data_IF_226249028611
#
_entry.id   IF_226249028611
#
_cell.length_a   1.000
_cell.length_b   1.000
_cell.length_c   1.000
_cell.angle_alpha   90.00
_cell.angle_beta   90.00
_cell.angle_gamma   90.00
#
_symmetry.space_group_name_H-M   'P 1'
#
loop_
_entity.id
_entity.type
_entity.pdbx_description
1 polymer ?
#
# COMPACT_ATOMS: atom_id res chain seq x y z
N UNK A 1 -8.06 -25.17 4.84
CA UNK A 1 -9.11 -24.83 4.37
C UNK A 1 -9.54 -24.73 2.71
N UNK A 2 -10.13 -25.55 2.33
CA UNK A 2 -10.11 -25.63 0.88
C UNK A 2 -10.78 -24.10 0.17
N UNK A 3 -9.19 -23.73 -0.19
CA UNK A 3 -9.70 -21.78 -0.47
C UNK A 3 -10.45 -22.21 -1.83
N UNK A 4 -10.95 -22.94 -3.11
CA UNK A 4 -11.43 -23.22 -3.86
C UNK A 4 -13.65 -23.29 -3.33
N UNK A 5 -13.55 -23.75 -1.85
CA UNK A 5 -14.67 -23.89 -1.53
C UNK A 5 -15.47 -22.54 -1.00
N UNK A 6 -14.72 -21.87 -0.23
CA UNK A 6 -15.11 -20.49 -0.04
C UNK A 6 -15.02 -19.53 -1.31
N UNK A 7 -14.06 -19.52 -2.05
CA UNK A 7 -14.18 -18.86 -3.27
C UNK A 7 -15.39 -19.15 -4.30
N UNK A 8 -15.99 -20.94 -4.36
CA UNK A 8 -17.11 -20.92 -5.13
C UNK A 8 -17.92 -20.13 -4.50
N UNK A 9 -18.27 -20.35 -3.39
CA UNK A 9 -19.27 -19.58 -2.11
C UNK A 9 -19.49 -18.51 -2.50
N UNK A 10 -18.01 -17.24 -2.52
CA UNK A 10 -17.85 -15.92 -2.35
C UNK A 10 -18.63 -15.75 -4.00
N UNK A 11 -17.88 -16.27 -4.55
CA UNK A 11 -18.19 -16.26 -6.41
C UNK A 11 -19.06 -16.49 -6.59
N UNK A 12 -20.33 -17.60 -5.94
CA UNK A 12 -21.99 -17.81 -6.75
C UNK A 12 -22.78 -17.11 -5.89
N UNK A 13 -22.42 -15.76 -4.92
CA UNK A 13 -23.27 -15.03 -4.81
C UNK A 13 -22.34 -13.43 -5.69
N UNK A 14 -23.60 -13.43 -6.92
CA UNK A 14 -23.39 -12.45 -7.33
C UNK A 14 -22.15 -12.15 -7.81
N UNK A 15 -21.15 -13.20 -9.36
CA UNK A 15 -19.53 -12.74 -9.80
C UNK A 15 -20.03 -11.20 -10.48
N UNK A 16 -21.10 -11.44 -11.34
CA UNK A 16 -21.41 -10.29 -12.21
C UNK A 16 -21.10 -9.09 -11.69
N UNK A 17 -22.02 -9.23 -10.50
CA UNK A 17 -21.72 -7.66 -10.04
C UNK A 17 -20.57 -7.19 -9.12
N UNK A 18 -19.88 -8.53 -8.37
CA UNK A 18 -18.45 -8.20 -7.47
C UNK A 18 -17.67 -7.68 -8.94
N UNK A 19 -17.57 -8.39 -10.04
CA UNK A 19 -16.63 -8.22 -11.21
C UNK A 19 -17.02 -7.08 -11.54
N UNK A 20 -18.11 -6.60 -12.01
CA UNK A 20 -18.58 -5.35 -12.83
C UNK A 20 -18.29 -4.42 -11.79
N UNK A 21 -18.45 -4.24 -10.38
CA UNK A 21 -18.29 -3.23 -9.64
C UNK A 21 -16.33 -3.21 -9.06
N UNK A 22 -15.43 -4.24 -9.23
CA UNK A 22 -14.29 -4.10 -9.26
C UNK A 22 -13.91 -3.07 -10.53
N UNK A 23 -14.66 -4.02 -11.90
CA UNK A 23 -14.22 -3.22 -13.29
C UNK A 23 -14.55 -1.70 -13.28
N UNK A 24 -15.89 -1.10 -12.22
CA UNK A 24 -15.84 0.25 -12.34
C UNK A 24 -14.90 1.00 -11.07
N UNK A 25 -14.55 0.17 -10.24
CA UNK A 25 -13.54 0.59 -9.36
C UNK A 25 -12.44 0.72 -10.17
N UNK A 26 -12.04 0.20 -11.27
CA UNK A 26 -10.70 -0.05 -11.96
C UNK A 26 -11.47 1.24 -12.99
N UNK A 27 -12.10 1.67 -13.19
CA UNK A 27 -11.60 2.89 -14.12
C UNK A 27 -12.23 3.94 -13.49
N UNK A 28 -12.67 4.21 -12.35
CA UNK A 28 -12.21 5.29 -11.34
C UNK A 28 -11.18 5.43 -11.09
N UNK A 29 -10.08 4.28 -10.64
CA UNK A 29 -8.92 4.14 -10.59
C UNK A 29 -7.80 4.76 -11.90
N UNK A 30 -8.06 4.63 -13.13
CA UNK A 30 -7.19 5.29 -13.77
C UNK A 30 -8.32 6.85 -14.45
N UNK A 31 -9.43 6.56 -14.34
CA UNK A 31 -9.79 8.20 -14.37
C UNK A 31 -9.08 9.17 -13.64
N UNK A 32 -7.90 9.90 -14.40
CA UNK A 32 -7.49 11.18 -14.29
C UNK A 32 -5.37 10.69 -14.22
N UNK A 33 -5.51 9.68 -14.81
CA UNK A 33 -3.78 9.32 -15.49
C UNK A 33 -3.42 9.36 -16.31
N UNK A 34 -4.41 9.79 -17.58
CA UNK A 34 -4.28 9.85 -18.81
C UNK A 34 -3.61 8.92 -19.70
N UNK A 35 -3.09 7.80 -19.62
CA UNK A 35 -2.72 7.06 -20.49
C UNK A 35 -3.52 6.29 -21.08
N UNK A 36 -2.94 5.45 -22.13
CA UNK A 36 -3.56 5.21 -23.65
C UNK A 36 -4.40 3.79 -23.26
N UNK A 37 -5.06 3.51 -24.72
CA UNK A 37 -5.90 2.33 -24.03
C UNK A 37 -4.67 0.96 -23.91
N UNK A 38 -3.35 1.39 -24.78
CA UNK A 38 -2.75 -0.17 -24.93
C UNK A 38 -2.26 -0.47 -23.48
N UNK A 39 -1.99 0.55 -22.66
CA UNK A 39 -1.30 0.97 -21.59
C UNK A 39 -2.54 0.18 -20.58
N UNK A 40 -4.00 0.31 -20.72
CA UNK A 40 -5.21 -0.33 -19.90
C UNK A 40 -4.84 -2.12 -20.39
N UNK A 41 -4.20 -2.11 -21.76
CA UNK A 41 -4.43 -3.85 -21.58
C UNK A 41 -3.08 -4.39 -20.93
N UNK A 42 -2.53 -3.82 -21.09
CA UNK A 42 -0.82 -4.41 -19.76
C UNK A 42 -0.81 -4.48 -18.79
N UNK A 43 -1.98 -2.90 -18.27
CA UNK A 43 -2.31 -3.08 -16.68
C UNK A 43 -3.03 -4.42 -16.21
N UNK A 44 -4.17 -4.55 -17.31
CA UNK A 44 -5.08 -5.79 -16.70
C UNK A 44 -4.23 -7.43 -16.40
N UNK A 45 -3.02 -7.31 -17.67
CA UNK A 45 -2.01 -8.47 -17.65
C UNK A 45 -1.39 -8.38 -16.32
N UNK A 46 -0.96 -7.41 -15.52
CA UNK A 46 -0.41 -6.95 -14.45
C UNK A 46 -1.29 -7.54 -13.40
N UNK A 47 -2.40 -6.65 -13.33
CA UNK A 47 -3.60 -6.99 -12.66
C UNK A 47 -4.07 -8.44 -11.82
N UNK A 48 -4.32 -9.29 -13.07
CA UNK A 48 -4.86 -10.27 -13.22
C UNK A 48 -3.35 -11.11 -13.05
N UNK A 49 -2.06 -10.75 -12.50
CA UNK A 49 -1.12 -11.86 -11.93
C UNK A 49 -1.63 -11.67 -10.77
N UNK A 50 -2.09 -13.04 -10.43
CA UNK A 50 -2.67 -13.47 -8.48
C UNK A 50 -1.09 -14.43 -8.63
N UNK A 51 -1.49 -14.34 -7.33
CA UNK A 51 -0.98 -15.25 -5.97
C UNK A 51 -1.42 -16.03 -4.83
N UNK A 52 -1.54 -16.77 -4.70
CA UNK A 52 -1.89 -17.71 -3.85
C UNK A 52 -1.50 -17.65 -2.48
N UNK A 53 -2.34 -17.03 -1.72
CA UNK A 53 -2.16 -17.17 0.04
C UNK A 53 -2.27 -18.43 0.73
N UNK A 54 -1.91 -18.71 1.56
CA UNK A 54 -2.73 -19.38 2.90
C UNK A 54 -3.22 -18.79 3.33
N UNK A 55 -4.37 -19.68 3.52
CA UNK A 55 -5.60 -19.26 4.63
C UNK A 55 -5.20 -18.87 5.67
N UNK A 56 -4.39 -19.74 6.23
CA UNK A 56 -3.55 -18.92 7.69
C UNK A 56 -3.12 -17.46 7.44
N UNK A 57 -2.28 -17.34 6.75
CA UNK A 57 -1.62 -16.34 6.61
C UNK A 57 -2.80 -14.98 6.16
N UNK A 58 -4.12 -15.29 5.26
CA UNK A 58 -5.35 -14.12 5.25
C UNK A 58 -5.81 -13.72 6.30
N UNK A 59 -6.15 -15.05 6.75
CA UNK A 59 -7.24 -15.05 7.94
C UNK A 59 -6.42 -13.97 9.36
N UNK A 60 -5.08 -14.10 9.38
CA UNK A 60 -3.80 -13.82 10.41
C UNK A 60 -3.97 -12.36 10.03
N UNK A 61 -3.62 -11.95 8.71
CA UNK A 61 -3.75 -10.60 8.52
C UNK A 61 -5.04 -10.01 8.71
N UNK A 62 -6.43 -10.23 8.67
CA UNK A 62 -7.86 -9.34 8.93
C UNK A 62 -7.88 -9.90 9.98
N UNK A 63 -7.79 -10.45 10.97
CA UNK A 63 -7.25 -10.32 12.54
C UNK A 63 -6.54 -9.53 12.87
N UNK A 64 -5.31 -9.34 12.64
CA UNK A 64 -4.13 -9.09 13.43
C UNK A 64 -4.14 -7.40 12.87
N UNK A 65 -4.09 -7.36 11.62
CA UNK A 65 -3.95 -5.82 11.21
C UNK A 65 -5.45 -5.06 11.09
N UNK A 66 -6.74 -5.49 10.51
CA UNK A 66 -7.40 -4.50 10.21
C UNK A 66 -9.13 -5.03 11.13
N UNK A 67 -8.61 -6.20 12.39
CA UNK A 67 -9.93 -5.99 13.89
C UNK A 67 -8.95 -5.31 15.04
N UNK A 68 -7.94 -5.82 15.35
CA UNK A 68 -6.95 -5.68 16.06
C UNK A 68 -6.32 -4.75 16.10
N UNK A 69 -5.88 -4.31 14.66
CA UNK A 69 -4.57 -3.51 15.11
C UNK A 69 -3.52 -3.32 15.96
N UNK A 70 -3.00 -4.71 15.72
CA UNK A 70 -1.88 -4.60 17.21
C UNK A 70 -0.63 -3.75 17.51
N UNK A 71 -0.37 -3.79 15.79
CA UNK A 71 0.80 -2.89 15.42
C UNK A 71 0.76 -1.65 15.94
N UNK A 72 0.17 -0.53 15.91
CA UNK A 72 -0.58 0.64 16.68
C UNK A 72 -0.72 0.72 18.11
N UNK A 73 -1.37 -0.45 18.43
CA UNK A 73 -1.68 -0.79 19.85
C UNK A 73 -0.52 -1.59 20.94
N UNK A 74 0.45 -1.14 20.05
CA UNK A 74 1.41 -2.12 20.70
C UNK A 74 1.74 -3.46 21.20
N UNK A 75 0.80 -4.46 20.38
CA UNK A 75 0.45 -5.65 21.19
C UNK A 75 1.25 -6.72 19.85
N UNK A 76 1.33 -5.97 18.85
CA UNK A 76 1.86 -7.19 17.77
C UNK A 76 3.42 -7.43 18.20
N UNK A 77 3.08 -9.22 17.61
CA UNK A 77 4.35 -9.76 18.24
C UNK A 77 4.66 -10.75 16.92
N UNK A 78 6.36 -10.69 16.45
CA UNK A 78 7.27 -11.65 15.41
C UNK A 78 7.90 -11.79 15.97
N UNK A 79 7.94 -13.85 15.72
CA UNK A 79 8.65 -14.94 16.42
C UNK A 79 8.89 -14.42 17.97
N UNK A 80 7.97 -14.24 18.74
CA UNK A 80 7.87 -13.76 20.47
C UNK A 80 8.29 -12.73 20.43
N UNK A 81 8.80 -11.83 19.41
CA UNK A 81 9.69 -10.75 19.85
C UNK A 81 8.30 -9.43 19.84
N UNK A 82 8.70 -8.95 20.64
CA UNK A 82 7.43 -7.37 20.75
C UNK A 82 8.14 -6.47 19.00
N UNK A 83 7.08 -6.57 18.55
CA UNK A 83 7.50 -5.60 17.24
C UNK A 83 7.21 -4.13 17.99
N UNK A 84 8.16 -3.20 17.99
CA UNK A 84 8.65 -1.50 18.47
C UNK A 84 8.91 -0.45 17.32
N UNK A 85 7.78 -0.17 16.44
CA UNK A 85 8.11 0.66 15.44
C UNK A 85 9.21 1.83 16.16
N UNK A 86 9.06 2.11 17.64
CA UNK A 86 9.81 3.65 17.77
C UNK A 86 11.14 2.99 18.18
N UNK A 87 11.72 1.74 18.16
CA UNK A 87 13.01 1.40 18.20
C UNK A 87 13.93 1.88 16.84
N UNK A 88 13.46 2.24 15.73
CA UNK A 88 14.00 2.40 14.83
C UNK A 88 14.45 3.73 14.75
N UNK A 89 16.18 3.70 14.75
CA UNK A 89 16.75 5.39 14.99
C UNK A 89 17.53 5.72 13.55
N UNK A 90 17.82 4.43 12.94
CA UNK A 90 19.12 4.56 12.04
C UNK A 90 18.60 4.55 10.45
N UNK A 91 17.87 4.90 10.41
CA UNK A 91 17.23 5.15 8.70
C UNK A 91 16.70 6.52 8.59
N UNK A 92 16.04 7.03 7.48
CA UNK A 92 15.23 8.00 7.04
C UNK A 92 13.52 7.68 7.20
N UNK A 93 12.63 7.92 6.83
CA UNK A 93 10.99 7.53 6.67
C UNK A 93 10.72 8.55 5.95
N UNK A 94 10.12 8.27 4.54
CA UNK A 94 9.02 8.54 3.80
C UNK A 94 7.90 8.36 3.66
N UNK A 95 6.77 8.65 3.53
CA UNK A 95 5.67 8.22 3.42
C UNK A 95 5.02 8.61 2.25
N UNK A 96 4.36 8.35 1.04
CA UNK A 96 3.59 8.81 -0.22
C UNK A 96 2.30 8.27 0.33
N UNK A 97 1.27 9.16 -0.13
CA UNK A 97 0.17 9.50 -0.57
C UNK A 97 -0.33 9.50 -1.39
N UNK A 98 -1.93 9.32 -2.29
CA UNK A 98 -2.59 9.93 -3.13
C UNK A 98 -3.72 10.70 -2.66
N UNK A 99 -3.79 11.83 -3.53
CA UNK A 99 -4.94 12.82 -2.92
C UNK A 99 -6.82 11.91 -3.36
N UNK A 100 -6.35 11.53 -4.10
CA UNK A 100 -7.44 10.50 -5.14
C UNK A 100 -7.38 8.83 -4.68
N UNK A 101 -6.25 8.53 -3.53
CA UNK A 101 -6.26 6.94 -3.37
C UNK A 101 -7.37 6.78 -2.34
N UNK A 102 -7.91 5.84 -2.28
CA UNK A 102 -9.68 5.17 -1.85
C UNK A 102 -9.25 3.57 -1.20
N UNK A 103 -8.07 3.46 -1.27
CA UNK A 103 -7.81 2.13 -0.45
C UNK A 103 -6.75 2.20 0.44
N UNK A 104 -5.83 3.04 0.68
CA UNK A 104 -5.10 3.93 1.22
C UNK A 104 -4.83 5.03 1.81
N UNK A 105 -6.06 5.53 1.87
CA UNK A 105 -6.67 7.16 1.87
C UNK A 105 -5.78 7.61 2.62
N UNK A 106 -5.41 9.33 2.24
CA UNK A 106 -4.67 10.51 3.09
C UNK A 106 -4.64 10.12 4.88
N UNK A 107 -3.38 9.90 5.30
CA UNK A 107 -3.29 9.74 6.55
C UNK A 107 -2.83 8.62 7.03
N UNK A 108 -3.28 7.33 6.27
CA UNK A 108 -3.17 5.71 6.58
C UNK A 108 -1.78 5.63 6.68
N UNK A 109 -0.29 6.14 5.84
CA UNK A 109 0.65 6.14 5.82
C UNK A 109 1.44 6.61 6.44
N UNK A 110 0.59 7.82 6.83
CA UNK A 110 1.33 9.30 7.89
C UNK A 110 1.27 8.66 9.20
N UNK A 111 0.42 7.84 9.82
CA UNK A 111 1.00 7.21 10.95
C UNK A 111 1.70 6.46 11.00
N UNK A 112 2.62 6.41 10.33
CA UNK A 112 3.68 5.83 10.66
C UNK A 112 4.88 6.31 10.96
N UNK A 113 4.93 7.94 11.01
CA UNK A 113 5.49 8.88 11.59
C UNK A 113 4.94 8.78 12.84
N UNK A 114 4.05 8.52 13.19
CA UNK A 114 3.37 8.53 15.25
C UNK A 114 4.16 7.69 15.50
N UNK A 115 4.42 5.80 14.73
CA UNK A 115 4.71 5.26 15.50
C UNK A 115 6.33 5.03 15.72
N UNK A 116 7.04 5.51 14.34
CA UNK A 116 8.51 5.15 14.28
C UNK A 116 9.30 6.77 15.37
N UNK A 117 8.70 7.11 15.89
CA UNK A 117 9.14 7.97 17.10
C UNK A 117 10.65 8.29 17.10
N UNK A 118 11.18 7.59 17.11
CA UNK A 118 12.99 8.03 17.35
C UNK A 118 13.85 8.31 16.16
N UNK A 119 12.98 8.19 14.78
CA UNK A 119 13.53 8.79 13.54
C UNK A 119 13.50 10.43 13.85
N UNK A 120 14.45 10.78 13.46
CA UNK A 120 14.49 12.77 13.79
C UNK A 120 13.50 12.96 12.81
N UNK A 121 13.05 14.56 13.30
CA UNK A 121 12.14 15.24 12.06
C UNK A 121 12.18 15.41 10.79
N UNK A 122 13.83 15.79 10.98
CA UNK A 122 14.48 16.23 9.66
C UNK A 122 14.64 14.94 8.78
N UNK A 123 14.71 14.11 9.40
CA UNK A 123 14.82 12.49 8.00
C UNK A 123 13.66 12.00 8.10
N UNK A 124 12.59 12.51 8.06
CA UNK A 124 10.84 11.96 8.01
C UNK A 124 10.42 13.51 6.71
N UNK A 125 9.85 12.62 5.65
CA UNK A 125 8.99 13.05 4.47
C UNK A 125 7.79 12.38 4.67
N UNK A 126 6.90 13.58 5.07
CA UNK A 126 5.44 13.05 4.13
C UNK A 126 5.39 13.83 2.27
N UNK A 127 5.24 12.92 1.96
CA UNK A 127 4.04 13.19 0.15
C UNK A 127 3.05 12.97 -0.13
N UNK A 128 2.25 13.81 -0.09
CA UNK A 128 0.18 13.77 -1.09
C UNK A 128 0.88 14.10 -2.31
N UNK A 129 0.15 13.23 -3.02
CA UNK A 129 0.37 13.48 -4.73
C UNK A 129 -1.12 13.85 -5.20
N UNK A 130 -1.18 15.04 -5.68
CA UNK A 130 -2.44 15.89 -6.08
C UNK A 130 -2.80 15.44 -7.15
N UNK A 131 -4.01 15.02 -7.24
CA UNK A 131 -4.86 14.00 -8.05
C UNK A 131 -4.49 12.70 -8.71
N UNK A 132 -3.42 12.07 -7.64
CA UNK A 132 -3.29 10.64 -7.86
C UNK A 132 -4.58 9.68 -7.07
N UNK A 133 -4.41 8.48 -7.81
CA UNK A 133 -5.19 7.23 -6.66
C UNK A 133 -4.58 6.35 -6.59
N UNK A 134 -4.73 5.32 -5.96
CA UNK A 134 -3.67 3.72 -5.26
C UNK A 134 -2.76 3.73 -6.44
N UNK A 135 -2.98 3.53 -7.45
CA UNK A 135 -2.08 2.89 -8.47
C UNK A 135 -0.90 4.03 -8.92
N UNK A 136 -1.42 5.55 -9.56
CA UNK A 136 -0.78 6.24 -9.27
C UNK A 136 0.69 6.36 -8.58
N UNK A 137 0.55 6.09 -7.28
CA UNK A 137 1.55 6.03 -6.47
C UNK A 137 2.73 5.55 -6.96
N UNK A 138 2.61 4.26 -7.75
CA UNK A 138 3.81 3.54 -7.35
C UNK A 138 3.97 3.29 -9.20
N UNK A 139 2.85 3.13 -10.08
CA UNK A 139 2.54 3.36 -11.75
C UNK A 139 2.29 4.63 -12.20
N UNK A 140 2.68 4.47 -13.71
CA UNK A 140 1.78 5.60 -14.64
C UNK A 140 3.26 6.92 -14.61
N UNK A 141 2.39 7.76 -15.61
CA UNK A 141 2.69 9.49 -15.64
C UNK A 141 2.93 9.90 -14.11
N UNK A 142 2.23 9.34 -13.12
CA UNK A 142 2.18 10.36 -12.36
C UNK A 142 3.42 9.91 -11.31
N UNK A 143 3.28 9.11 -11.29
CA UNK A 143 4.77 8.14 -10.40
C UNK A 143 6.06 8.54 -11.07
N UNK A 144 6.35 8.37 -12.74
CA UNK A 144 7.51 8.47 -13.36
C UNK A 144 7.61 10.55 -13.36
N UNK A 145 6.69 11.03 -12.81
CA UNK A 145 6.99 12.56 -13.03
C UNK A 145 6.59 13.67 -11.46
N UNK A 146 6.21 12.55 -11.06
CA UNK A 146 5.69 13.85 -10.04
C UNK A 146 6.77 12.70 -8.75
N UNK A 147 6.27 11.52 -8.50
CA UNK A 147 6.52 10.96 -7.16
C UNK A 147 8.41 10.23 -7.23
N UNK A 148 8.06 9.76 -7.88
CA UNK A 148 9.07 9.19 -8.21
C UNK A 148 10.98 10.28 -8.55
N UNK A 149 10.71 10.98 -8.91
CA UNK A 149 12.20 11.79 -8.67
C UNK A 149 12.33 12.53 -6.88
N UNK A 150 11.27 12.76 -6.36
CA UNK A 150 11.00 13.04 -4.87
C UNK A 150 12.00 11.69 -3.93
N UNK A 151 11.22 10.48 -4.24
CA UNK A 151 11.71 8.63 -3.88
C UNK A 151 13.43 9.03 -4.12
N UNK A 152 13.72 9.15 -5.15
CA UNK A 152 15.08 9.28 -5.59
C UNK A 152 15.62 10.35 -5.06
N UNK A 153 15.42 11.53 -4.90
CA UNK A 153 16.13 12.33 -3.78
C UNK A 153 16.15 12.34 -2.81
N UNK A 154 15.36 11.66 -1.45
CA UNK A 154 15.30 11.30 -0.47
C UNK A 154 16.22 9.96 -0.25
N UNK A 155 16.32 9.46 -1.01
CA UNK A 155 17.25 8.13 -0.68
C UNK A 155 18.63 9.06 -1.27
N UNK A 156 18.72 9.41 -2.35
CA UNK A 156 20.02 10.18 -2.39
C UNK A 156 20.50 11.15 -0.93
N UNK A 157 19.60 12.30 -0.38
CA UNK A 157 19.99 12.62 0.77
C UNK A 157 20.08 12.02 2.05
N UNK A 158 19.60 10.96 2.42
CA UNK A 158 20.07 10.11 3.37
C UNK A 158 21.02 8.82 2.94
N UNK A 159 21.59 8.72 1.74
CA UNK A 159 22.65 7.32 1.32
C UNK A 159 23.58 7.62 2.59
N UNK A 160 24.02 8.46 3.12
CA UNK A 160 25.23 8.39 3.93
C UNK A 160 25.06 8.12 5.58
N UNK A 161 23.45 7.63 5.76
CA UNK A 161 23.07 7.51 7.25
C UNK A 161 23.79 5.97 7.52
N UNK A 162 24.67 5.72 8.41
CA UNK A 162 26.02 5.29 8.47
C UNK A 162 25.33 3.74 9.04
N UNK A 163 26.22 2.59 8.63
CA UNK A 163 25.52 1.12 9.19
C UNK A 163 25.15 0.94 10.62
N UNK A 164 24.70 0.32 11.09
CA UNK A 164 23.94 0.07 12.84
C UNK A 164 25.47 -0.43 13.78
#
# INVERSE_FOLDING_TARGET
YPGFLQLTGFMTMNLDRHVDAHLQLFRHLITGDGESADAHRKFYDEYNSVLDLTADFYLETVKVIFQEHDLPDGRMRHRGELVQPAAIRRTALMTVEGEKDDISGVGQTQAAHGLCTAIPAERRRLMVAERVGHYGIFNGRRWREQIQPQVRDFIRTHATLGPA
#
